data_IF_289922874212
#
_entry.id   IF_289922874212
#
_cell.length_a   1.000
_cell.length_b   1.000
_cell.length_c   1.000
_cell.angle_alpha   90.00
_cell.angle_beta   90.00
_cell.angle_gamma   90.00
#
_symmetry.space_group_name_H-M   'P 1'
#
loop_
_entity.id
_entity.type
_entity.pdbx_description
1 polymer ?
#
# COMPACT_ATOMS: atom_id res chain seq x y z
N UNK A 1 19.63 -19.61 5.31
CA UNK A 1 19.85 -17.96 4.67
C UNK A 1 19.34 -17.43 3.65
N UNK A 2 18.82 -18.36 2.64
CA UNK A 2 18.43 -18.52 1.45
C UNK A 2 16.78 -17.62 1.03
N UNK A 3 15.75 -17.56 2.42
CA UNK A 3 14.85 -17.02 1.94
C UNK A 3 14.73 -15.17 2.15
N UNK A 4 16.18 -15.11 3.14
CA UNK A 4 16.40 -13.61 3.13
C UNK A 4 16.94 -12.97 1.59
N UNK A 5 17.60 -13.82 1.31
CA UNK A 5 18.62 -13.51 -0.37
C UNK A 5 17.53 -13.57 -1.15
N UNK A 6 16.54 -14.29 -1.53
CA UNK A 6 14.93 -14.10 -2.43
C UNK A 6 14.67 -12.64 -1.98
N UNK A 7 13.90 -12.31 -0.81
CA UNK A 7 13.36 -10.84 -0.21
C UNK A 7 14.66 -9.84 -1.02
N UNK A 8 15.69 -9.87 -0.57
CA UNK A 8 16.46 -9.17 -1.03
C UNK A 8 16.76 -8.73 -2.22
N UNK A 9 16.63 -9.63 -3.09
CA UNK A 9 16.74 -9.59 -4.67
C UNK A 9 15.21 -8.99 -5.08
N UNK A 10 13.99 -9.48 -4.18
CA UNK A 10 12.87 -9.06 -5.31
C UNK A 10 12.56 -7.57 -4.09
N UNK A 11 13.26 -6.99 -3.53
CA UNK A 11 12.76 -5.92 -2.78
C UNK A 11 11.82 -5.82 -1.95
N UNK A 12 11.43 -7.21 -1.41
CA UNK A 12 10.19 -7.71 -0.70
C UNK A 12 10.82 -7.15 0.76
N UNK A 13 10.09 -6.31 0.90
CA UNK A 13 9.49 -6.09 2.16
C UNK A 13 8.11 -6.41 3.15
N UNK A 14 8.15 -6.77 4.23
CA UNK A 14 6.68 -7.13 4.70
C UNK A 14 5.77 -6.19 4.45
N UNK A 15 4.36 -6.44 4.51
CA UNK A 15 3.48 -5.48 3.87
C UNK A 15 3.24 -5.20 2.80
N UNK A 16 4.25 -5.15 2.19
CA UNK A 16 4.34 -4.46 0.63
C UNK A 16 2.78 -5.27 -0.22
N UNK A 17 2.11 -4.32 -0.36
CA UNK A 17 1.14 -4.66 -1.50
C UNK A 17 1.46 -5.19 -2.27
N UNK A 18 2.64 -5.00 -3.70
CA UNK A 18 2.93 -5.82 -4.83
C UNK A 18 2.99 -7.44 -4.47
N UNK A 19 3.12 -7.85 -3.33
CA UNK A 19 3.24 -9.62 -2.70
C UNK A 19 1.74 -9.91 -2.20
N UNK A 20 0.98 -8.62 -1.99
CA UNK A 20 -0.56 -9.20 -1.05
C UNK A 20 -1.59 -9.79 -2.24
N UNK A 21 -2.03 -10.83 -1.94
CA UNK A 21 -3.02 -11.12 -2.89
C UNK A 21 -4.57 -10.10 -3.06
N UNK A 22 -4.86 -9.75 -3.73
CA UNK A 22 -5.91 -8.40 -3.96
C UNK A 22 -7.41 -8.74 -3.06
N UNK A 23 -7.78 -9.89 -2.92
CA UNK A 23 -8.60 -9.94 -1.95
C UNK A 23 -8.71 -9.44 -0.48
N UNK A 24 -7.11 -9.30 -0.31
CA UNK A 24 -6.83 -9.15 1.38
C UNK A 24 -6.48 -7.70 1.64
N UNK A 25 -5.84 -6.96 0.10
CA UNK A 25 -5.58 -5.67 0.12
C UNK A 25 -6.53 -4.64 1.13
N UNK A 26 -7.52 -4.61 0.75
CA UNK A 26 -8.65 -3.85 1.27
C UNK A 26 -8.96 -4.00 2.77
N UNK A 27 -8.75 -5.35 3.77
CA UNK A 27 -8.80 -5.43 4.67
C UNK A 27 -7.21 -5.33 5.74
N UNK A 28 -6.45 -5.16 4.85
CA UNK A 28 -5.06 -5.00 5.24
C UNK A 28 -4.66 -3.53 5.55
N UNK A 29 -4.96 -3.38 6.73
CA UNK A 29 -5.17 -2.16 7.71
C UNK A 29 -3.68 -1.39 7.21
N UNK A 30 -2.37 -1.99 7.66
CA UNK A 30 -1.16 -1.76 7.43
C UNK A 30 -0.17 -0.64 6.17
N UNK A 31 -0.99 -1.77 5.07
CA UNK A 31 -0.95 -0.99 3.78
C UNK A 31 -0.95 0.19 3.53
N UNK A 32 -2.40 0.60 4.22
CA UNK A 32 -2.86 2.12 4.07
C UNK A 32 -2.44 3.25 5.06
N UNK A 33 -1.28 2.95 5.66
CA UNK A 33 -0.69 3.59 7.17
C UNK A 33 0.67 4.30 6.09
N UNK A 34 0.23 5.73 5.82
CA UNK A 34 1.46 6.76 4.68
C UNK A 34 1.57 7.42 5.95
N UNK A 35 2.83 8.38 6.06
CA UNK A 35 3.41 9.37 6.58
C UNK A 35 2.93 10.84 5.92
N UNK A 36 1.58 11.75 6.33
CA UNK A 36 1.77 12.73 5.79
C UNK A 36 2.04 14.11 6.24
N UNK A 37 2.82 15.05 6.07
CA UNK A 37 3.24 15.81 7.19
C UNK A 37 4.23 15.29 8.19
N UNK A 38 4.93 14.02 7.93
CA UNK A 38 5.32 13.44 8.95
C UNK A 38 4.50 13.06 10.37
N UNK A 39 3.06 13.01 9.96
CA UNK A 39 1.76 11.80 10.28
C UNK A 39 1.62 10.98 9.84
N UNK A 40 1.42 9.54 10.59
CA UNK A 40 1.24 8.45 10.39
C UNK A 40 -0.20 8.19 10.21
N UNK A 41 -1.09 8.57 9.06
CA UNK A 41 -2.72 8.33 8.75
C UNK A 41 -2.90 7.25 8.05
N UNK A 42 -4.42 6.57 8.03
CA UNK A 42 -4.92 5.74 7.20
C UNK A 42 -5.19 6.58 5.84
N UNK A 43 -4.74 6.08 4.85
CA UNK A 43 -4.79 7.35 3.59
C UNK A 43 -5.98 6.95 3.09
N UNK A 44 -7.27 5.66 3.27
CA UNK A 44 -8.40 5.74 2.97
C UNK A 44 -9.08 6.88 3.67
N UNK A 45 -9.24 7.67 4.79
CA UNK A 45 -9.70 8.66 5.26
C UNK A 45 -9.24 9.92 5.00
N UNK A 46 -8.36 10.40 3.96
CA UNK A 46 -7.72 11.59 3.12
C UNK A 46 -8.46 11.84 2.72
N UNK A 47 -8.45 12.92 1.83
CA UNK A 47 -8.91 13.62 0.44
C UNK A 47 -8.13 13.11 -0.73
N UNK A 48 -9.13 12.79 -1.41
CA UNK A 48 -8.79 12.00 -2.76
C UNK A 48 -7.31 12.31 -3.43
N UNK A 49 -7.26 14.01 -3.58
CA UNK A 49 -5.82 14.60 -3.60
C UNK A 49 -4.65 13.87 -3.08
N UNK A 50 -4.82 13.44 -1.76
CA UNK A 50 -3.72 12.72 -1.17
C UNK A 50 -3.54 11.39 -1.25
N UNK A 51 -5.14 10.83 -1.76
CA UNK A 51 -4.53 9.01 -1.69
C UNK A 51 -4.00 8.84 -3.49
N UNK A 52 -4.54 10.30 -4.27
CA UNK A 52 -3.99 9.96 -5.86
C UNK A 52 -2.43 10.37 -5.50
N UNK A 53 -1.89 11.02 -4.58
CA UNK A 53 -0.76 10.79 -4.67
C UNK A 53 0.10 10.22 -4.35
N UNK A 54 -0.54 9.79 -3.12
CA UNK A 54 -0.03 8.49 -2.75
C UNK A 54 0.14 7.08 -3.72
N UNK A 55 -1.13 7.24 -4.22
CA UNK A 55 -0.92 5.95 -5.41
C UNK A 55 0.60 6.57 -6.55
N UNK A 56 0.10 7.43 -6.74
CA UNK A 56 1.11 8.22 -7.74
C UNK A 56 2.89 7.72 -6.73
N UNK A 57 2.84 7.83 -6.19
CA UNK A 57 3.97 7.63 -4.89
C UNK A 57 4.53 5.80 -5.28
N UNK A 58 3.24 5.07 -5.67
CA UNK A 58 3.70 4.39 -5.08
C UNK A 58 3.44 3.39 -3.79
N UNK A 59 3.11 4.15 -3.14
CA UNK A 59 2.81 3.78 -1.46
C UNK A 59 1.45 2.67 -1.12
N UNK A 60 0.80 3.07 -2.17
CA UNK A 60 -0.92 2.29 -2.01
C UNK A 60 -0.96 1.56 -3.43
N UNK A 61 -1.85 0.46 -3.02
CA UNK A 61 -1.86 -0.49 -4.61
C UNK A 61 -2.58 0.20 -5.60
N UNK A 62 -3.80 0.70 -4.78
CA UNK A 62 -4.78 1.84 -5.83
C UNK A 62 -5.26 3.10 -5.12
N UNK A 63 -6.17 3.84 -5.81
CA UNK A 63 -6.78 5.14 -5.48
C UNK A 63 -8.83 4.66 -4.63
N UNK A 64 -8.44 4.52 -3.38
CA UNK A 64 -9.87 3.61 -2.68
C UNK A 64 -10.90 5.15 -2.87
N UNK A 65 -10.97 6.33 -3.32
CA UNK A 65 -12.03 7.05 -3.52
C UNK A 65 -12.53 6.16 -4.97
N UNK A 66 -11.55 6.00 -5.61
CA UNK A 66 -12.32 4.87 -7.01
C UNK A 66 -12.58 3.52 -6.74
N UNK A 67 -12.84 2.99 -5.65
CA UNK A 67 -13.18 1.46 -5.67
C UNK A 67 -12.21 0.91 -5.69
N UNK A 68 -12.26 -0.49 -5.53
CA UNK A 68 -11.24 -1.44 -5.42
C UNK A 68 -11.13 -2.17 -6.85
N UNK A 69 -9.68 -2.34 -7.34
CA UNK A 69 -9.88 -2.55 -8.87
C UNK A 69 -11.35 -3.56 -8.66
N UNK A 70 -11.55 -3.58 -10.13
CA UNK A 70 -12.99 -5.11 -10.65
C UNK A 70 -11.88 -6.11 -10.15
N UNK A 71 -12.16 -7.24 -9.71
CA UNK A 71 -11.63 -8.51 -9.30
C UNK A 71 -11.57 -9.54 -10.65
#
# INVERSE_FOLDING_TARGET
NWGRKVRDLLDMSPFDHRWMLPSKMADSRMIWMVSVNGLIVDVRRMPREVQEEAYRKGLIPYVPADGPPEA
#
